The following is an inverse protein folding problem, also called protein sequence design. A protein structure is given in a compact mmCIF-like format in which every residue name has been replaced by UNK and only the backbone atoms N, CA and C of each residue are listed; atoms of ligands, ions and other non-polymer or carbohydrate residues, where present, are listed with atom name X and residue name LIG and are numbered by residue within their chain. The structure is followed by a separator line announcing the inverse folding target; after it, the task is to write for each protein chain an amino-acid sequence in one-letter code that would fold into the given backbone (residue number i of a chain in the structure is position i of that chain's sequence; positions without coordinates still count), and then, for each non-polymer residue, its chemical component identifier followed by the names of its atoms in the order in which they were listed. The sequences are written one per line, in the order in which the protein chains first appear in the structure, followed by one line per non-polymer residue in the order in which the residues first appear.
data_IF_398801958421
#
_entry.id   IF_398801958421
#
_cell.length_a   1.000
_cell.length_b   1.000
_cell.length_c   1.000
_cell.angle_alpha   90.00
_cell.angle_beta   90.00
_cell.angle_gamma   90.00
#
_symmetry.space_group_name_H-M   'P 1'
#
loop_
_entity.id
_entity.type
_entity.pdbx_description
1 polymer ?
#
# COMPACT_ATOMS: atom_id res chain seq x y z
N UNK A 1 11.48 -3.10 6.40
CA UNK A 1 10.38 -2.32 7.19
C UNK A 1 9.67 -3.12 8.75
N UNK A 2 8.95 -4.07 8.29
CA UNK A 2 8.13 -4.76 9.14
C UNK A 2 8.76 -4.78 11.00
N UNK A 3 10.07 -5.29 11.26
CA UNK A 3 10.76 -5.06 12.24
C UNK A 3 11.06 -4.48 12.80
N UNK A 4 11.00 -2.82 12.51
CA UNK A 4 10.88 -1.56 12.74
C UNK A 4 9.04 -1.24 13.70
N UNK A 5 8.64 -1.75 13.23
CA UNK A 5 7.11 -1.60 13.80
C UNK A 5 7.07 -1.73 15.35
N UNK A 6 7.77 -2.96 15.74
CA UNK A 6 8.46 -3.96 16.84
C UNK A 6 9.44 -2.84 18.07
N UNK A 7 9.88 -2.04 17.44
CA UNK A 7 10.93 -1.18 17.95
C UNK A 7 10.45 0.03 19.02
N UNK A 8 11.04 -0.21 20.36
CA UNK A 8 10.97 1.24 21.05
C UNK A 8 11.26 2.22 20.46
N UNK A 9 10.39 3.07 20.63
CA UNK A 9 10.13 4.56 19.69
C UNK A 9 10.35 4.76 18.03
N UNK A 10 10.05 3.52 17.55
CA UNK A 10 9.47 3.39 16.26
C UNK A 10 8.43 4.47 16.09
N UNK A 11 8.89 5.33 14.84
CA UNK A 11 7.72 6.09 13.92
C UNK A 11 7.62 4.91 12.96
N UNK A 12 7.70 3.76 13.12
CA UNK A 12 6.88 2.72 11.92
C UNK A 12 5.62 2.34 12.36
N UNK A 13 4.49 2.07 11.52
CA UNK A 13 3.35 1.84 11.93
C UNK A 13 2.92 1.26 10.73
N UNK A 14 2.15 -0.38 10.92
CA UNK A 14 1.31 -1.31 10.15
C UNK A 14 0.36 -1.21 10.21
N UNK A 15 -0.27 -0.46 8.96
CA UNK A 15 -1.96 -0.43 9.14
C UNK A 15 -2.35 -1.59 8.04
N UNK A 16 -3.46 -2.19 8.44
CA UNK A 16 -4.42 -2.64 7.22
C UNK A 16 -5.38 -2.26 6.38
N UNK A 17 -5.53 -1.70 5.15
CA UNK A 17 -6.19 -0.97 4.16
C UNK A 17 -6.93 -2.11 3.36
N UNK A 18 -8.21 -1.58 3.39
CA UNK A 18 -9.29 -1.96 1.91
C UNK A 18 -8.87 -0.94 0.99
N UNK A 19 -8.60 -1.40 -0.18
CA UNK A 19 -8.68 -0.39 -1.23
C UNK A 19 -9.20 -1.09 -2.44
N UNK A 20 -10.21 -0.09 -3.43
CA UNK A 20 -10.80 -0.75 -4.54
C UNK A 20 -9.67 0.29 -5.70
N UNK A 21 -9.41 -1.12 -6.98
CA UNK A 21 -8.65 -0.88 -7.78
C UNK A 21 -9.36 -1.04 -9.24
N UNK A 22 -9.16 -0.66 -10.05
CA UNK A 22 -9.90 -0.50 -11.40
C UNK A 22 -8.27 -1.10 -12.23
N UNK A 23 -8.27 -2.45 -13.02
CA UNK A 23 -7.28 -3.29 -13.45
C UNK A 23 -7.67 -2.95 -15.72
N UNK A 24 -7.05 -2.73 -16.25
CA UNK A 24 -7.28 -3.13 -17.54
C UNK A 24 -7.40 -4.60 -17.67
N UNK A 25 -8.16 -4.91 -18.82
CA UNK A 25 -8.52 -7.00 -19.39
C UNK A 25 -7.16 -6.95 -19.65
N UNK A 26 -6.05 -6.56 -20.01
CA UNK A 26 -4.90 -6.66 -19.89
C UNK A 26 -4.07 -7.67 -18.67
N UNK A 27 -4.78 -7.65 -18.04
CA UNK A 27 -3.87 -8.25 -16.75
C UNK A 27 -5.11 -9.99 -16.19
N UNK A 28 -6.16 -10.09 -17.64
CA UNK A 28 -6.65 -11.34 -17.38
C UNK A 28 -5.60 -12.32 -16.93
N UNK A 29 -5.83 -13.05 -16.61
CA UNK A 29 -4.76 -14.62 -15.63
C UNK A 29 -3.86 -14.35 -15.27
N UNK A 30 -3.54 -12.85 -15.37
CA UNK A 30 -2.26 -12.44 -13.93
C UNK A 30 -2.90 -11.26 -13.20
N UNK A 31 -3.64 -11.21 -12.50
CA UNK A 31 -4.40 -10.76 -11.88
C UNK A 31 -3.76 -10.10 -10.71
N UNK A 32 -3.43 -10.81 -9.58
CA UNK A 32 -2.42 -10.68 -8.86
C UNK A 32 -1.04 -10.02 -9.16
N UNK A 33 -0.70 -9.66 -10.30
CA UNK A 33 0.47 -8.95 -10.74
C UNK A 33 -0.18 -7.73 -11.18
N UNK A 34 -0.80 -7.29 -11.81
CA UNK A 34 -2.07 -6.13 -11.98
C UNK A 34 -1.93 -5.50 -10.60
N UNK A 35 -2.35 -6.01 -9.71
CA UNK A 35 -2.88 -5.29 -8.36
C UNK A 35 -1.28 -4.96 -7.86
N UNK A 36 -0.15 -5.77 -8.09
CA UNK A 36 0.85 -5.18 -7.52
C UNK A 36 1.88 -4.14 -7.76
N UNK A 37 1.82 -4.30 -9.18
CA UNK A 37 1.68 -3.06 -10.05
C UNK A 37 1.48 -1.99 -9.35
N UNK A 38 -0.06 -1.66 -9.81
CA UNK A 38 -0.56 -0.35 -9.64
C UNK A 38 0.16 0.01 -7.86
N UNK A 39 -0.11 -0.76 -6.99
CA UNK A 39 0.12 -0.91 -5.60
C UNK A 39 1.74 -0.04 -5.77
N UNK A 40 2.66 -0.69 -6.34
CA UNK A 40 3.70 -0.05 -6.80
C UNK A 40 3.84 1.36 -7.37
N UNK A 41 3.06 1.31 -8.51
CA UNK A 41 3.35 2.66 -8.94
C UNK A 41 2.30 3.71 -8.35
N UNK A 42 1.77 3.41 -7.37
CA UNK A 42 1.17 4.36 -6.60
C UNK A 42 2.29 4.98 -5.47
N UNK A 43 2.62 4.12 -4.65
CA UNK A 43 4.08 4.12 -3.60
C UNK A 43 4.86 5.18 -4.18
N UNK A 44 5.50 4.81 -5.52
CA UNK A 44 6.63 5.64 -6.48
C UNK A 44 5.82 6.83 -6.57
N UNK A 45 4.61 7.34 -7.05
CA UNK A 45 3.84 8.50 -7.14
C UNK A 45 4.19 9.10 -5.96
N UNK A 46 3.38 8.75 -5.27
CA UNK A 46 2.80 9.21 -3.76
C UNK A 46 3.48 8.49 -2.98
N UNK A 47 4.74 8.53 -2.58
CA UNK A 47 4.89 8.71 -1.09
C UNK A 47 4.61 8.90 -0.02
N UNK A 48 3.76 10.05 0.24
CA UNK A 48 3.33 10.32 1.09
C UNK A 48 1.87 10.48 0.85
N UNK A 49 0.88 10.23 1.84
CA UNK A 49 -0.37 10.38 1.83
C UNK A 49 -1.09 10.71 3.02
N UNK A 50 -1.47 11.89 2.32
CA UNK A 50 -2.15 12.66 4.06
C UNK A 50 -3.27 12.09 4.33
N UNK A 51 -3.63 11.08 3.78
CA UNK A 51 -4.71 10.31 4.67
C UNK A 51 -4.28 9.44 5.84
N UNK A 52 -3.10 8.72 5.83
CA UNK A 52 -2.26 8.50 6.73
C UNK A 52 -1.15 9.25 7.69
N UNK A 53 -0.97 10.48 7.12
CA UNK A 53 -0.24 11.15 8.00
C UNK A 53 1.19 10.83 7.77
N UNK A 54 1.89 10.10 6.93
CA UNK A 54 2.93 9.91 7.09
C UNK A 54 3.52 9.25 5.65
N UNK A 55 4.68 8.62 5.81
CA UNK A 55 5.24 8.14 4.29
C UNK A 55 4.99 6.43 4.19
N UNK A 56 4.67 6.42 3.05
CA UNK A 56 4.68 4.23 2.74
C UNK A 56 5.89 4.11 2.50
N UNK A 57 6.71 3.45 2.98
CA UNK A 57 7.99 2.80 3.18
C UNK A 57 7.79 1.27 2.69
N UNK A 58 6.98 0.47 2.87
CA UNK A 58 7.21 -0.41 2.66
C UNK A 58 5.47 -1.26 2.50
N UNK A 59 5.01 -2.42 1.71
CA UNK A 59 3.41 -2.71 1.95
C UNK A 59 3.67 -4.65 1.66
N UNK A 60 3.04 -5.18 2.49
CA UNK A 60 2.94 -6.85 2.38
C UNK A 60 1.47 -7.12 2.56
N UNK A 61 1.37 -8.44 2.28
CA UNK A 61 0.12 -8.99 2.18
C UNK A 61 -1.41 -8.62 1.32
N UNK A 62 -0.84 -8.46 0.52
CA UNK A 62 -1.64 -8.04 -0.58
C UNK A 62 -3.17 -9.50 -1.10
N UNK A 63 -3.78 -9.26 -0.57
CA UNK A 63 -5.23 -10.12 -0.93
C UNK A 63 -6.31 -9.50 -2.13
N UNK A 64 -6.62 -10.16 -3.27
CA UNK A 64 -7.86 -10.10 -3.69
C UNK A 64 -8.85 -10.16 -2.52
N UNK A 65 -10.20 -9.76 -2.35
CA UNK A 65 -11.24 -10.07 -1.54
C UNK A 65 -12.16 -10.71 -2.41
N UNK A 66 -11.90 -10.13 -3.50
CA UNK A 66 -13.05 -10.81 -4.72
C UNK A 66 -13.15 -12.04 -5.42
N UNK A 67 -13.57 -13.12 -5.60
CA UNK A 67 -13.11 -14.15 -6.43
C UNK A 67 -13.38 -14.27 -8.23
N UNK A 68 -14.36 -12.96 -8.70
CA UNK A 68 -14.00 -12.37 -9.80
C UNK A 68 -14.22 -10.92 -10.25
N UNK A 69 -13.96 -10.47 -10.59
CA UNK A 69 -13.95 -9.33 -11.71
C UNK A 69 -15.40 -8.57 -11.74
N UNK A 70 -15.73 -7.43 -11.33
CA UNK A 70 -16.99 -6.74 -11.41
C UNK A 70 -16.57 -6.00 -13.03
N UNK A 71 -17.23 -5.78 -13.96
CA UNK A 71 -17.14 -5.08 -14.74
C UNK A 71 -18.86 -4.60 -15.20
N UNK A 72 -18.26 -2.87 -14.96
CA UNK A 72 -19.29 -1.77 -14.95
C UNK A 72 -20.06 -1.37 -16.57
N UNK A 73 -21.16 -1.32 -16.75
CA UNK A 73 -21.55 -1.03 -18.27
C UNK A 73 -20.82 -0.40 -19.23
N UNK A 74 -20.20 0.73 -18.99
CA UNK A 74 -19.47 1.97 -19.22
C UNK A 74 -18.37 2.00 -19.07
N UNK A 75 -17.66 0.78 -18.56
CA UNK A 75 -16.00 0.50 -18.48
C UNK A 75 -15.73 -0.78 -18.58
N UNK A 76 -14.79 -1.17 -19.53
CA UNK A 76 -13.81 -2.73 -19.70
C UNK A 76 -13.09 -2.89 -18.34
N UNK A 77 -12.77 -2.05 -17.85
CA UNK A 77 -12.23 -2.45 -16.33
C UNK A 77 -12.45 -3.44 -15.82
N UNK A 78 -11.57 -4.13 -14.99
CA UNK A 78 -11.62 -5.17 -14.10
C UNK A 78 -11.29 -4.85 -12.98
N UNK A 79 -12.52 -4.70 -12.03
CA UNK A 79 -12.77 -3.79 -10.42
C UNK A 79 -12.72 -5.00 -9.60
N UNK A 80 -11.62 -4.62 -8.45
CA UNK A 80 -11.46 -5.45 -7.52
C UNK A 80 -11.36 -4.73 -6.22
N UNK A 81 -12.22 -5.26 -4.92
CA UNK A 81 -11.02 -4.62 -3.97
C UNK A 81 -10.17 -5.77 -3.40
N UNK A 82 -9.22 -4.95 -2.74
CA UNK A 82 -8.26 -5.49 -1.96
C UNK A 82 -8.12 -4.87 -0.64
N UNK A 83 -7.07 -6.21 -0.15
CA UNK A 83 -6.69 -5.74 1.16
C UNK A 83 -5.32 -5.50 1.40
N UNK A 84 -4.02 -5.25 2.08
CA UNK A 84 -2.86 -4.56 1.73
C UNK A 84 -2.84 -4.26 3.12
N UNK A 85 -1.75 -4.55 3.69
CA UNK A 85 -0.74 -4.21 4.68
C UNK A 85 0.04 -3.10 4.17
N UNK A 86 -0.13 -1.80 4.55
CA UNK A 86 1.10 -0.67 4.68
C UNK A 86 1.53 -0.87 5.75
N UNK A 87 3.32 -0.27 5.43
CA UNK A 87 4.54 0.22 6.60
C UNK A 87 4.22 1.26 6.54
N UNK A 88 3.90 2.16 7.62
CA UNK A 88 4.50 4.21 7.74
C UNK A 88 5.30 4.78 8.46
N UNK A 89 5.74 5.14 7.91
CA UNK A 89 7.03 6.45 8.72
C UNK A 89 5.86 7.29 8.76
N UNK A 90 5.80 7.39 10.35
CA UNK A 90 4.76 8.37 10.13
C UNK A 90 5.53 9.03 12.21
N UNK A 91 6.28 10.53 11.76
CA UNK A 91 6.93 10.87 12.66
C UNK A 91 5.73 11.89 13.27
N UNK A 92 6.26 12.22 14.52
CA UNK A 92 4.73 13.20 15.66
C UNK A 92 6.02 13.90 16.00
N UNK A 93 5.50 15.37 16.44
CA UNK A 93 6.37 16.50 17.16
C UNK A 93 6.41 15.95 18.39
N UNK A 94 7.72 15.96 18.97
CA UNK A 94 7.78 15.63 20.37
C UNK A 94 8.64 14.07 20.22
N UNK A 95 8.61 13.32 19.35
CA UNK A 95 8.82 11.90 18.96
C UNK A 95 10.41 12.15 19.62
N UNK A 96 11.27 10.69 19.79
CA UNK A 96 12.78 10.88 19.29
C UNK A 96 12.64 9.71 18.62
N UNK A 97 13.88 10.20 17.51
CA UNK A 97 14.50 9.24 16.22
C UNK A 97 15.59 8.62 16.69
N UNK A 98 15.93 7.43 16.30
CA UNK A 98 17.24 6.93 16.23
C UNK A 98 17.55 7.01 14.56
N UNK A 99 18.41 7.75 14.22
CA UNK A 99 19.59 7.82 12.64
C UNK A 99 20.76 7.42 12.88
N UNK A 100 21.12 7.10 11.92
CA UNK A 100 23.22 6.79 11.84
C UNK A 100 23.30 8.04 11.04
N UNK A 101 24.13 9.01 11.47
CA UNK A 101 25.14 9.68 10.89
C UNK A 101 25.84 9.41 9.57
N UNK A 102 25.54 9.93 8.44
CA UNK A 102 25.66 9.58 7.30
C UNK A 102 26.32 11.06 6.62
N UNK A 103 27.41 10.44 6.51
CA UNK A 103 28.31 11.82 5.89
C UNK A 103 27.81 12.51 4.22
#
# INVERSE_FOLDING_TARGET
AKRKCSEKHSCFVEIETQEHIALSPYYIGRIKHGVQEQIEHKIQRWKFLDEYGGIIVAYDNIKVLQRSAEIYDESPLLHFDIKVNYIIFKPEIGKKLFGVVNR
#
